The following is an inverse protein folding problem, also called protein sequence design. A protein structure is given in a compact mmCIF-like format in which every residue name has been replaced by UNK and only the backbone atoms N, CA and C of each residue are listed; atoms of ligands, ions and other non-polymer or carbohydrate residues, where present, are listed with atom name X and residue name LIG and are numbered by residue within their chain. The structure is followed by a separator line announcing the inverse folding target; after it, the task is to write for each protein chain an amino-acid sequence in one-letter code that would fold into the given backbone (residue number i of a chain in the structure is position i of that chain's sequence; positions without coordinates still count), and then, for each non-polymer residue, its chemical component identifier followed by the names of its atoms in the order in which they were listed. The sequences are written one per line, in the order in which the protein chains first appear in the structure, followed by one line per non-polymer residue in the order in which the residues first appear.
data_IF_100756747530
#
_entry.id   IF_100756747530
#
_cell.length_a   1.000
_cell.length_b   1.000
_cell.length_c   1.000
_cell.angle_alpha   90.00
_cell.angle_beta   90.00
_cell.angle_gamma   90.00
#
_symmetry.space_group_name_H-M   'P 1'
#
loop_
_entity.id
_entity.type
_entity.pdbx_description
1 polymer ?
#
# COMPACT_ATOMS: atom_id res chain seq x y z
N UNK A 1 -28.80 -24.74 55.80
CA UNK A 1 -30.77 -24.73 54.96
C UNK A 1 -30.85 -23.55 54.03
N UNK A 2 -30.21 -23.62 53.02
CA UNK A 2 -30.53 -22.85 51.29
C UNK A 2 -31.89 -22.45 50.89
N UNK A 3 -32.18 -21.34 51.33
CA UNK A 3 -33.50 -21.10 50.55
C UNK A 3 -33.53 -20.98 48.81
N UNK A 4 -34.26 -22.03 48.51
CA UNK A 4 -34.31 -22.27 47.43
C UNK A 4 -35.81 -20.80 46.72
N UNK A 5 -35.12 -19.61 46.76
CA UNK A 5 -35.86 -18.79 45.88
C UNK A 5 -36.53 -19.03 45.22
N UNK A 6 -37.85 -19.54 44.97
CA UNK A 6 -38.74 -19.84 43.58
C UNK A 6 -38.45 -18.48 43.02
N UNK A 7 -37.76 -17.74 42.14
CA UNK A 7 -38.16 -15.96 41.48
C UNK A 7 -38.97 -16.56 40.59
N UNK A 8 -40.39 -16.09 40.36
CA UNK A 8 -41.20 -16.01 39.16
C UNK A 8 -40.25 -15.89 38.02
N UNK A 9 -40.19 -16.38 36.59
CA UNK A 9 -39.77 -16.13 35.41
C UNK A 9 -39.64 -14.62 35.17
N UNK A 10 -38.55 -14.35 34.74
CA UNK A 10 -38.56 -13.04 34.44
C UNK A 10 -39.65 -12.44 32.80
N UNK A 11 -40.45 -11.81 33.11
CA UNK A 11 -40.88 -10.83 32.10
C UNK A 11 -40.55 -10.41 30.90
N UNK A 12 -40.41 -10.83 29.84
CA UNK A 12 -39.89 -10.36 28.27
C UNK A 12 -41.20 -9.63 27.62
N UNK A 13 -40.87 -8.94 27.46
CA UNK A 13 -41.71 -6.98 26.63
C UNK A 13 -40.83 -6.80 25.49
N UNK A 14 -40.98 -6.79 24.72
CA UNK A 14 -40.17 -6.89 23.50
C UNK A 14 -40.82 -5.70 22.84
N UNK A 15 -39.98 -4.87 22.74
CA UNK A 15 -40.13 -3.44 21.29
C UNK A 15 -40.05 -4.00 20.05
N UNK A 16 -40.82 -3.22 19.32
CA UNK A 16 -41.62 -3.70 18.22
C UNK A 16 -39.86 -3.66 16.96
N UNK A 17 -38.85 -3.40 17.58
CA UNK A 17 -37.73 -3.44 16.51
C UNK A 17 -36.74 -4.06 17.02
N UNK A 18 -36.71 -4.98 18.30
CA UNK A 18 -36.45 -6.01 19.29
C UNK A 18 -37.27 -7.22 18.12
N UNK A 19 -38.67 -7.07 18.55
CA UNK A 19 -39.39 -8.35 18.23
C UNK A 19 -38.89 -8.68 16.41
N UNK A 20 -38.62 -7.57 15.42
CA UNK A 20 -38.64 -7.45 13.76
C UNK A 20 -36.91 -8.19 13.85
N UNK A 21 -35.71 -7.37 14.70
CA UNK A 21 -34.69 -8.25 14.69
C UNK A 21 -34.23 -9.66 14.95
N UNK A 22 -35.07 -10.21 16.09
CA UNK A 22 -34.97 -11.97 16.32
C UNK A 22 -35.50 -12.62 15.87
N UNK A 23 -36.84 -12.21 14.92
CA UNK A 23 -37.62 -12.99 14.02
C UNK A 23 -36.58 -12.88 12.63
N UNK A 24 -36.03 -12.25 12.48
CA UNK A 24 -34.75 -11.84 11.03
C UNK A 24 -33.60 -13.01 11.35
N UNK A 25 -33.30 -12.70 12.53
CA UNK A 25 -32.01 -13.59 12.88
C UNK A 25 -33.25 -15.44 12.59
N UNK A 26 -33.86 -14.95 13.03
CA UNK A 26 -34.98 -17.42 13.15
C UNK A 26 -34.69 -17.43 11.96
N UNK A 27 -35.32 -16.29 10.46
CA UNK A 27 -35.67 -16.35 9.33
C UNK A 27 -34.69 -17.18 8.65
N UNK A 28 -33.26 -16.31 9.07
CA UNK A 28 -32.50 -16.06 7.98
C UNK A 28 -31.29 -17.32 8.20
N UNK A 29 -31.68 -18.20 6.85
CA UNK A 29 -30.86 -19.38 7.16
C UNK A 29 -29.03 -19.68 7.02
N UNK A 30 -28.33 -18.38 6.83
CA UNK A 30 -26.89 -18.58 7.45
C UNK A 30 -26.87 -18.50 8.50
N UNK A 31 -27.71 -18.14 10.08
CA UNK A 31 -27.55 -17.46 11.33
C UNK A 31 -26.69 -18.49 11.84
N UNK A 32 -25.95 -18.04 12.49
CA UNK A 32 -25.91 -19.44 13.69
C UNK A 32 -26.09 -19.98 14.28
N UNK A 33 -26.51 -21.35 14.69
CA UNK A 33 -27.72 -22.21 15.18
C UNK A 33 -27.79 -21.25 16.94
N UNK A 34 -26.46 -21.17 17.56
CA UNK A 34 -26.71 -20.58 18.42
C UNK A 34 -27.17 -19.53 18.66
N UNK A 35 -27.49 -18.43 17.82
CA UNK A 35 -28.04 -17.00 17.97
C UNK A 35 -29.52 -17.23 17.67
N UNK A 36 -29.68 -18.17 16.20
CA UNK A 36 -31.46 -18.40 16.35
C UNK A 36 -32.07 -19.33 17.23
N UNK A 37 -31.02 -19.97 18.08
CA UNK A 37 -31.71 -20.76 19.31
C UNK A 37 -31.83 -19.96 19.85
N UNK A 38 -31.14 -18.49 20.96
CA UNK A 38 -31.12 -18.01 21.47
C UNK A 38 -32.52 -16.81 21.50
N UNK A 39 -32.52 -16.34 19.91
CA UNK A 39 -33.03 -15.71 19.49
C UNK A 39 -35.02 -16.34 19.86
N UNK A 40 -35.11 -18.06 19.76
CA UNK A 40 -35.96 -18.44 19.46
C UNK A 40 -36.67 -18.66 21.40
N UNK A 41 -36.29 -18.88 21.89
CA UNK A 41 -36.02 -18.83 23.55
C UNK A 41 -37.04 -17.59 24.22
N UNK A 42 -36.28 -16.26 23.02
CA UNK A 42 -36.52 -14.53 23.69
C UNK A 42 -38.38 -14.75 22.99
N UNK A 43 -38.55 -14.88 21.79
CA UNK A 43 -39.36 -15.05 21.17
C UNK A 43 -40.51 -16.06 21.70
N UNK A 44 -40.42 -17.07 22.26
CA UNK A 44 -41.49 -17.75 23.15
C UNK A 44 -41.81 -17.26 24.34
N UNK A 45 -40.46 -16.70 25.01
CA UNK A 45 -40.74 -16.01 26.65
C UNK A 45 -41.60 -14.90 26.14
N UNK A 46 -41.84 -14.13 25.31
CA UNK A 46 -42.30 -13.13 25.15
C UNK A 46 -43.92 -13.22 24.38
N UNK A 47 -43.83 -14.10 24.15
CA UNK A 47 -45.19 -14.54 23.98
C UNK A 47 -45.74 -15.53 25.12
N UNK A 48 -45.44 -15.80 26.15
CA UNK A 48 -45.91 -15.94 27.81
C UNK A 48 -45.66 -17.33 27.94
N UNK A 49 -44.70 -17.98 27.04
CA UNK A 49 -44.59 -19.46 27.45
C UNK A 49 -43.67 -19.35 29.17
N UNK A 50 -43.63 -19.99 29.49
CA UNK A 50 -42.65 -20.46 30.72
C UNK A 50 -41.19 -21.53 30.26
N UNK A 51 -40.99 -21.44 31.32
CA UNK A 51 -39.33 -21.78 30.82
C UNK A 51 -39.36 -23.46 30.39
N UNK A 52 -40.36 -24.08 31.06
CA UNK A 52 -40.48 -25.60 30.79
C UNK A 52 -40.91 -25.86 29.50
N UNK A 53 -41.98 -24.86 29.26
CA UNK A 53 -42.69 -25.09 28.17
C UNK A 53 -42.01 -24.89 26.88
N UNK A 54 -40.84 -23.75 26.62
CA UNK A 54 -39.85 -23.36 26.36
C UNK A 54 -38.46 -24.32 26.00
N UNK A 55 -38.44 -25.28 26.71
CA UNK A 55 -37.56 -26.40 27.32
C UNK A 55 -37.85 -27.72 26.36
N UNK A 56 -39.45 -27.74 26.21
CA UNK A 56 -40.10 -28.81 25.85
C UNK A 56 -40.20 -28.47 23.86
N UNK A 57 -40.65 -27.44 23.36
CA UNK A 57 -40.65 -26.37 22.31
C UNK A 57 -38.73 -26.66 21.83
N UNK A 58 -38.05 -26.64 22.26
CA UNK A 58 -36.57 -26.24 21.68
C UNK A 58 -35.82 -27.34 21.68
N UNK A 59 -36.02 -28.56 22.18
CA UNK A 59 -35.55 -29.79 22.67
C UNK A 59 -34.34 -29.00 23.98
N UNK A 60 -34.49 -28.39 25.10
CA UNK A 60 -33.46 -28.10 26.34
C UNK A 60 -33.88 -27.52 27.15
N UNK A 61 -32.78 -28.08 28.11
CA UNK A 61 -33.07 -27.93 29.69
C UNK A 61 -34.17 -26.79 30.28
N UNK A 62 -34.87 -26.71 31.02
CA UNK A 62 -35.58 -25.62 31.63
C UNK A 62 -34.34 -24.62 32.38
N UNK A 63 -33.42 -24.68 33.00
CA UNK A 63 -31.99 -24.19 33.13
C UNK A 63 -31.29 -23.48 31.94
N UNK A 64 -31.28 -23.58 30.78
CA UNK A 64 -30.97 -22.97 29.52
C UNK A 64 -31.89 -22.14 29.36
N UNK A 65 -33.29 -22.70 29.43
CA UNK A 65 -34.47 -21.50 28.79
C UNK A 65 -34.08 -19.73 29.52
N UNK A 66 -33.99 -20.51 31.18
CA UNK A 66 -34.44 -19.67 32.21
C UNK A 66 -33.16 -19.02 31.95
N UNK A 67 -32.01 -19.23 31.88
CA UNK A 67 -30.73 -18.68 31.53
C UNK A 67 -30.54 -17.19 30.48
N UNK A 68 -31.17 -17.92 29.44
CA UNK A 68 -30.76 -17.18 28.22
C UNK A 68 -32.37 -15.77 28.23
N UNK A 69 -33.21 -16.20 28.99
CA UNK A 69 -34.10 -15.27 28.99
C UNK A 69 -34.30 -14.27 29.94
N UNK A 70 -33.12 -14.57 31.32
CA UNK A 70 -32.66 -13.66 32.26
C UNK A 70 -31.57 -12.96 31.13
N UNK A 71 -30.73 -13.05 30.84
CA UNK A 71 -29.45 -12.55 30.10
C UNK A 71 -30.28 -11.40 29.19
N UNK A 72 -31.45 -11.80 28.71
CA UNK A 72 -32.18 -10.68 27.59
C UNK A 72 -33.21 -9.90 28.48
N UNK A 73 -33.32 -10.02 29.28
CA UNK A 73 -34.59 -9.50 30.50
C UNK A 73 -32.65 -7.98 31.04
N UNK A 74 -32.11 -8.44 31.57
CA UNK A 74 -30.94 -7.85 32.01
C UNK A 74 -30.20 -6.84 31.27
N UNK A 75 -30.12 -7.49 29.66
CA UNK A 75 -28.99 -6.79 29.04
C UNK A 75 -29.47 -6.82 27.70
N UNK A 76 -30.84 -7.01 27.09
CA UNK A 76 -31.63 -7.23 25.97
C UNK A 76 -30.50 -7.85 24.73
N UNK A 77 -30.34 -7.21 23.91
CA UNK A 77 -30.05 -8.15 22.96
C UNK A 77 -28.20 -8.60 23.41
N UNK A 78 -27.55 -7.55 23.57
CA UNK A 78 -26.38 -7.73 24.07
C UNK A 78 -25.88 -9.01 25.30
N UNK A 79 -27.21 -9.14 25.95
CA UNK A 79 -27.35 -10.58 26.97
C UNK A 79 -26.95 -11.94 25.94
N UNK A 80 -27.84 -11.61 24.90
CA UNK A 80 -27.85 -12.98 24.01
C UNK A 80 -26.31 -13.29 23.50
N UNK A 81 -25.08 -12.40 23.48
CA UNK A 81 -23.82 -12.80 23.01
C UNK A 81 -22.99 -13.90 23.92
N UNK A 82 -21.91 -14.10 23.56
CA UNK A 82 -21.54 -15.25 24.64
C UNK A 82 -20.70 -14.32 25.56
N UNK A 83 -20.23 -14.82 26.44
CA UNK A 83 -19.19 -13.70 27.51
C UNK A 83 -17.52 -14.26 27.60
N UNK A 84 -17.03 -13.74 27.18
CA UNK A 84 -15.60 -14.13 27.52
C UNK A 84 -15.27 -15.38 28.37
N UNK A 85 -14.98 -15.67 27.98
CA UNK A 85 -14.23 -17.42 28.80
C UNK A 85 -12.77 -16.95 29.19
N UNK A 86 -12.68 -17.11 30.37
CA UNK A 86 -11.26 -17.23 30.52
C UNK A 86 -10.48 -18.28 29.91
N UNK A 87 -9.71 -18.20 29.31
CA UNK A 87 -9.30 -19.04 28.49
C UNK A 87 -7.98 -19.95 30.08
N UNK A 88 -6.94 -21.12 29.21
CA UNK A 88 -5.71 -21.21 29.92
C UNK A 88 -4.91 -20.17 30.28
N UNK A 89 -4.34 -19.66 31.68
CA UNK A 89 -3.62 -18.96 32.03
C UNK A 89 -2.18 -19.22 31.42
N UNK A 90 -1.32 -17.63 31.50
CA UNK A 90 -0.71 -17.41 30.78
C UNK A 90 0.75 -17.66 31.32
N UNK A 91 0.91 -18.66 30.61
CA UNK A 91 2.51 -19.50 31.77
C UNK A 91 3.48 -18.50 31.76
N UNK A 92 3.89 -17.42 30.78
CA UNK A 92 4.42 -16.27 30.73
C UNK A 92 4.23 -15.17 31.18
N UNK A 93 4.57 -13.88 31.67
CA UNK A 93 4.53 -13.11 31.99
C UNK A 93 4.55 -11.76 31.37
N UNK A 94 4.00 -10.71 31.55
CA UNK A 94 4.15 -9.36 30.64
C UNK A 94 5.49 -9.19 30.33
N UNK A 95 6.40 -9.26 31.77
CA UNK A 95 8.24 -8.66 31.98
C UNK A 95 8.69 -9.61 30.62
N UNK A 96 8.36 -11.05 30.60
CA UNK A 96 8.71 -11.70 29.32
C UNK A 96 8.71 -11.55 28.25
N UNK A 97 7.28 -10.86 27.59
CA UNK A 97 6.78 -10.70 26.65
C UNK A 97 7.26 -9.51 26.35
N UNK A 98 7.78 -8.49 27.08
CA UNK A 98 8.48 -7.19 26.95
C UNK A 98 10.02 -7.53 26.48
N UNK A 99 10.49 -8.52 27.16
CA UNK A 99 11.96 -8.80 26.52
C UNK A 99 11.90 -9.09 25.31
N UNK A 100 10.87 -10.18 25.09
CA UNK A 100 11.05 -10.38 23.45
C UNK A 100 10.66 -9.46 22.55
N UNK A 101 9.69 -8.49 23.15
CA UNK A 101 9.15 -7.24 21.95
C UNK A 101 10.45 -6.17 21.86
N UNK A 102 11.47 -5.92 22.82
CA UNK A 102 12.63 -5.53 23.09
C UNK A 102 13.39 -6.03 21.83
N UNK A 103 13.80 -6.91 22.24
CA UNK A 103 15.02 -8.07 21.11
C UNK A 103 14.36 -7.59 19.90
N UNK A 104 13.04 -7.90 19.59
CA UNK A 104 12.57 -7.86 18.24
C UNK A 104 12.59 -6.21 17.80
N UNK A 105 13.04 -5.49 18.55
CA UNK A 105 13.15 -3.71 17.92
C UNK A 105 14.52 -3.38 17.80
N UNK A 106 15.08 -4.35 18.55
CA UNK A 106 16.88 -4.03 18.55
C UNK A 106 17.48 -4.35 16.87
N UNK A 107 18.69 -3.35 16.84
CA UNK A 107 19.49 -3.88 15.23
C UNK A 107 20.13 -5.11 15.48
N UNK A 108 20.07 -6.20 14.65
CA UNK A 108 21.10 -7.17 15.15
C UNK A 108 22.72 -7.00 15.55
N UNK A 109 23.14 -5.84 14.77
CA UNK A 109 24.81 -5.41 15.25
C UNK A 109 24.74 -4.85 16.43
N UNK A 110 23.65 -4.11 17.02
CA UNK A 110 23.69 -3.89 18.95
C UNK A 110 23.69 -4.96 19.44
N UNK A 111 23.59 -6.02 19.49
CA UNK A 111 23.84 -7.38 19.69
C UNK A 111 24.57 -8.42 19.30
N UNK A 112 25.36 -7.80 18.07
CA UNK A 112 27.20 -8.28 17.88
C UNK A 112 26.85 -9.39 16.63
N UNK A 113 25.54 -9.13 15.96
CA UNK A 113 25.14 -10.20 15.19
C UNK A 113 25.60 -9.56 13.30
N UNK A 114 26.52 -10.51 12.43
CA UNK A 114 26.27 -9.88 11.19
C UNK A 114 25.06 -10.13 10.28
N UNK A 115 24.13 -9.32 10.83
CA UNK A 115 23.18 -9.96 10.33
C UNK A 115 22.51 -8.36 10.24
N UNK A 116 22.06 -7.98 9.05
CA UNK A 116 21.10 -6.88 8.63
C UNK A 116 19.21 -6.71 9.20
N UNK A 117 19.08 -8.00 9.65
CA UNK A 117 17.68 -8.19 10.20
C UNK A 117 17.20 -9.48 10.87
N UNK A 118 16.88 -9.64 12.10
CA UNK A 118 16.40 -10.42 12.67
C UNK A 118 14.90 -11.44 12.07
N UNK A 119 15.60 -12.66 11.59
CA UNK A 119 13.60 -13.46 11.38
C UNK A 119 13.49 -14.23 12.73
N UNK A 120 12.18 -14.96 12.78
CA UNK A 120 11.79 -15.66 13.98
C UNK A 120 12.79 -16.40 14.88
N UNK A 121 13.43 -17.07 13.96
CA UNK A 121 14.72 -18.01 14.57
C UNK A 121 15.38 -17.64 15.18
N UNK A 122 15.78 -16.06 14.74
CA UNK A 122 16.98 -15.27 15.60
C UNK A 122 16.35 -14.84 16.67
N UNK A 123 15.69 -14.28 16.51
CA UNK A 123 14.50 -13.74 17.77
C UNK A 123 15.09 -14.91 19.12
N UNK A 124 14.10 -16.09 18.50
CA UNK A 124 14.25 -17.27 19.76
C UNK A 124 15.68 -17.15 20.32
N UNK A 125 16.63 -17.25 19.11
CA UNK A 125 18.10 -17.84 19.63
C UNK A 125 18.53 -16.73 20.77
N UNK A 126 18.25 -15.52 20.21
CA UNK A 126 18.47 -14.04 21.57
C UNK A 126 17.68 -14.58 22.70
N UNK A 127 16.45 -14.82 22.51
CA UNK A 127 15.88 -15.07 23.99
C UNK A 127 16.19 -15.91 24.23
N UNK A 128 16.46 -17.37 24.22
CA UNK A 128 16.92 -18.09 24.32
C UNK A 128 18.63 -17.98 25.29
N UNK A 129 19.02 -16.90 25.19
CA UNK A 129 20.33 -17.01 26.07
C UNK A 129 20.07 -16.12 27.03
N UNK A 130 18.69 -15.46 27.02
CA UNK A 130 18.37 -14.75 28.25
C UNK A 130 17.40 -15.27 29.01
N UNK A 131 16.25 -16.20 28.63
CA UNK A 131 15.39 -16.48 29.33
C UNK A 131 15.50 -17.94 29.14
N UNK A 132 15.14 -18.62 30.50
CA UNK A 132 15.20 -20.34 30.77
C UNK A 132 13.86 -20.18 31.84
N UNK A 133 12.55 -20.95 31.26
CA UNK A 133 12.44 -21.42 30.07
C UNK A 133 12.36 -20.47 28.92
N UNK A 134 12.92 -21.09 27.68
CA UNK A 134 12.38 -19.99 26.75
C UNK A 134 11.33 -20.30 26.31
N UNK A 135 10.52 -19.02 25.60
CA UNK A 135 8.88 -19.82 24.81
C UNK A 135 9.28 -20.20 23.66
N UNK A 136 8.49 -21.18 23.02
CA UNK A 136 8.56 -21.84 21.99
C UNK A 136 8.55 -20.79 20.86
N UNK A 137 9.33 -21.27 19.70
CA UNK A 137 9.63 -20.03 18.70
C UNK A 137 7.92 -19.68 18.12
N UNK A 138 6.90 -20.31 17.98
CA UNK A 138 5.92 -20.11 17.46
C UNK A 138 4.90 -19.29 18.56
N UNK A 139 5.41 -19.16 19.66
CA UNK A 139 4.84 -18.14 21.27
C UNK A 139 5.43 -16.24 20.46
N UNK A 140 6.51 -17.18 20.65
CA UNK A 140 7.40 -15.38 20.58
C UNK A 140 7.11 -14.74 18.66
N UNK A 141 6.61 -15.51 17.49
CA UNK A 141 6.46 -15.21 16.29
C UNK A 141 5.20 -14.61 16.39
N UNK A 142 4.10 -15.13 17.39
CA UNK A 142 2.91 -14.67 17.47
C UNK A 142 3.07 -13.41 18.63
N UNK A 143 3.68 -13.71 19.74
CA UNK A 143 3.85 -11.98 20.45
C UNK A 143 4.55 -10.67 19.21
N UNK A 144 5.59 -11.04 18.55
CA UNK A 144 5.63 -10.09 17.21
C UNK A 144 4.53 -9.70 16.64
N UNK A 145 3.78 -11.01 16.14
CA UNK A 145 2.86 -10.55 15.37
C UNK A 145 1.70 -9.62 15.67
N UNK A 146 1.45 -10.06 16.61
CA UNK A 146 0.38 -9.13 17.37
C UNK A 146 1.06 -7.87 17.84
N UNK A 147 2.29 -7.32 18.57
CA UNK A 147 2.73 -5.99 18.74
C UNK A 147 3.41 -5.46 17.33
N UNK A 148 2.57 -5.74 16.26
CA UNK A 148 2.91 -5.09 14.86
C UNK A 148 4.44 -4.96 14.48
N UNK A 149 5.24 -5.96 14.93
CA UNK A 149 6.85 -5.64 14.84
C UNK A 149 7.01 -6.75 13.74
N UNK A 150 7.85 -6.17 12.88
CA UNK A 150 8.20 -7.02 11.33
C UNK A 150 9.30 -6.49 11.41
N UNK A 151 10.76 -7.45 12.24
CA UNK A 151 11.88 -7.00 12.30
C UNK A 151 12.52 -7.93 10.82
N UNK A 152 12.02 -8.40 10.27
CA UNK A 152 12.60 -9.09 9.13
C UNK A 152 12.07 -8.47 7.52
N UNK A 153 11.37 -6.93 7.69
CA UNK A 153 11.05 -6.21 6.47
C UNK A 153 11.70 -5.16 6.60
N UNK A 154 12.46 -4.68 5.37
CA UNK A 154 13.20 -3.12 5.33
C UNK A 154 12.38 -2.75 4.64
N UNK A 155 11.93 -1.30 4.78
CA UNK A 155 11.34 0.27 4.52
C UNK A 155 12.30 0.79 4.12
N UNK A 156 12.39 1.29 3.12
CA UNK A 156 13.16 2.49 3.07
C UNK A 156 12.66 3.77 2.87
N UNK A 157 12.67 4.54 3.63
CA UNK A 157 11.91 6.25 3.72
C UNK A 157 12.65 7.13 3.08
N UNK A 158 12.09 8.20 2.97
CA UNK A 158 12.83 9.89 2.26
C UNK A 158 13.35 10.37 3.55
N UNK A 159 14.91 10.43 2.96
CA UNK A 159 15.41 11.46 4.05
C UNK A 159 15.83 12.16 3.31
N UNK A 160 15.38 13.73 3.79
CA UNK A 160 15.62 15.05 2.94
C UNK A 160 17.09 15.50 3.00
N UNK A 161 18.12 15.83 2.16
CA UNK A 161 19.20 16.10 2.75
C UNK A 161 19.48 17.43 1.68
N UNK A 162 18.23 17.97 0.97
CA UNK A 162 18.37 19.00 0.10
C UNK A 162 17.88 20.28 1.22
N UNK A 163 18.22 21.20 1.83
CA UNK A 163 17.65 22.23 2.49
C UNK A 163 16.70 22.97 2.02
N UNK A 164 16.28 22.93 0.95
CA UNK A 164 15.11 23.61 0.10
C UNK A 164 14.31 22.57 0.02
N UNK A 165 14.23 21.29 0.36
CA UNK A 165 13.42 19.81 0.25
C UNK A 165 11.94 20.36 0.19
N UNK A 166 11.45 20.94 1.13
CA UNK A 166 9.66 21.15 1.42
C UNK A 166 9.22 22.00 0.36
N UNK A 167 10.39 23.14 0.35
CA UNK A 167 9.82 24.15 -0.87
C UNK A 167 10.10 23.80 -2.47
N UNK A 168 11.22 22.88 -2.96
CA UNK A 168 10.78 22.31 -4.07
C UNK A 168 9.72 21.92 -4.16
N UNK A 169 9.76 20.77 -3.42
CA UNK A 169 8.56 19.78 -3.49
C UNK A 169 7.22 20.03 -3.44
N UNK A 170 6.92 21.36 -2.76
CA UNK A 170 5.60 21.88 -2.57
C UNK A 170 5.38 22.61 -4.27
N UNK A 171 6.32 23.30 -4.66
CA UNK A 171 5.88 23.62 -6.20
C UNK A 171 5.63 22.73 -6.77
N UNK A 172 6.27 21.66 -6.89
CA UNK A 172 5.94 20.65 -7.75
C UNK A 172 4.34 19.93 -7.44
N UNK A 173 3.94 19.89 -6.42
CA UNK A 173 2.65 19.43 -5.35
C UNK A 173 1.69 20.79 -5.66
N UNK A 174 2.11 21.58 -5.77
CA UNK A 174 1.00 22.97 -5.97
C UNK A 174 0.59 23.17 -7.84
N UNK A 175 1.80 23.25 -8.50
CA UNK A 175 1.78 22.94 -10.25
C UNK A 175 0.58 21.36 -10.27
N UNK A 176 0.51 20.17 -9.70
CA UNK A 176 -0.16 19.02 -9.86
C UNK A 176 -1.12 19.65 -9.49
N UNK A 177 -1.35 20.48 -8.61
CA UNK A 177 -3.01 20.71 -8.04
C UNK A 177 -3.61 22.05 -8.77
N UNK A 178 -3.02 22.57 -10.30
CA UNK A 178 -3.18 23.36 -10.77
C UNK A 178 -2.56 24.91 -10.22
N UNK A 179 -1.70 24.95 -9.64
CA UNK A 179 -1.43 26.49 -8.97
C UNK A 179 0.04 26.47 -9.18
N UNK A 180 0.32 27.40 -9.82
CA UNK A 180 1.99 28.63 -9.81
C UNK A 180 1.84 29.62 -9.23
N UNK A 181 2.71 30.14 -8.05
CA UNK A 181 3.03 31.29 -7.69
C UNK A 181 1.63 31.86 -6.97
N UNK A 182 0.63 31.29 -6.63
CA UNK A 182 -0.17 31.13 -5.85
C UNK A 182 -1.53 31.45 -6.86
N UNK A 183 -0.99 31.58 -8.07
CA UNK A 183 -2.15 31.96 -9.59
C UNK A 183 -2.53 30.61 -9.93
N UNK A 184 -3.95 30.69 -10.51
CA UNK A 184 -4.19 29.13 -10.84
C UNK A 184 -3.65 28.99 -12.42
N UNK A 185 -2.68 27.92 -12.86
CA UNK A 185 -3.29 27.56 -13.90
C UNK A 185 -4.03 27.96 -15.00
N UNK A 186 -4.19 28.13 -16.13
CA UNK A 186 -4.72 28.48 -17.53
C UNK A 186 -4.86 27.06 -18.16
N UNK A 187 -5.97 26.86 -19.11
CA UNK A 187 -5.71 25.65 -20.49
C UNK A 187 -4.55 25.82 -21.10
N UNK A 188 -3.61 26.74 -21.14
CA UNK A 188 -2.91 27.03 -21.95
C UNK A 188 -1.50 27.18 -21.09
N UNK A 189 -1.62 26.54 -19.89
CA UNK A 189 -0.36 25.85 -19.08
C UNK A 189 0.45 24.40 -19.19
N UNK A 190 1.27 23.51 -19.79
CA UNK A 190 1.57 22.77 -19.53
C UNK A 190 2.44 21.95 -19.02
N UNK A 191 2.51 21.15 -18.13
CA UNK A 191 3.61 20.39 -17.20
C UNK A 191 3.82 19.39 -17.88
N UNK A 192 5.25 19.33 -17.93
CA UNK A 192 6.04 17.98 -18.86
C UNK A 192 7.06 17.34 -17.52
N UNK A 193 7.04 16.25 -17.70
CA UNK A 193 7.50 15.71 -16.41
C UNK A 193 8.57 14.66 -17.51
N UNK A 194 10.28 14.81 -17.38
CA UNK A 194 10.95 14.20 -17.90
C UNK A 194 12.13 13.59 -17.35
N UNK A 195 12.48 12.16 -17.87
CA UNK A 195 13.86 11.52 -16.81
C UNK A 195 14.27 10.53 -17.80
N UNK A 196 15.02 9.74 -17.43
CA UNK A 196 15.51 8.35 -18.52
C UNK A 196 15.53 7.30 -17.91
N UNK A 197 15.00 6.05 -18.07
CA UNK A 197 15.14 5.08 -17.69
C UNK A 197 16.49 4.43 -18.35
N UNK A 198 17.44 4.16 -17.14
CA UNK A 198 18.76 3.75 -17.38
C UNK A 198 18.70 2.25 -17.23
N UNK A 199 19.87 1.59 -17.88
CA UNK A 199 19.86 -0.10 -17.49
C UNK A 199 19.22 -1.45 -17.78
N UNK A 200 18.30 -0.70 -19.18
CA UNK A 200 17.34 -1.56 -19.80
C UNK A 200 18.33 -2.38 -20.60
N UNK A 201 18.58 -3.86 -20.12
CA UNK A 201 19.01 -4.90 -20.96
C UNK A 201 18.34 -5.91 -22.13
N UNK A 202 19.16 -5.99 -22.81
CA UNK A 202 18.54 -7.22 -23.81
C UNK A 202 19.14 -8.58 -23.40
N UNK A 203 18.35 -8.60 -23.21
CA UNK A 203 18.22 -10.63 -22.66
C UNK A 203 18.01 -11.69 -23.90
N UNK A 204 18.14 -12.51 -23.93
CA UNK A 204 17.49 -13.61 -24.70
C UNK A 204 17.65 -14.92 -23.73
N UNK A 205 16.44 -15.43 -23.63
CA UNK A 205 16.15 -16.11 -22.74
C UNK A 205 15.12 -17.41 -23.45
N UNK A 206 15.08 -18.74 -23.23
CA UNK A 206 13.89 -19.66 -23.77
C UNK A 206 12.66 -19.20 -22.87
N UNK A 207 11.99 -19.30 -23.70
CA UNK A 207 10.41 -18.53 -23.22
C UNK A 207 9.57 -19.81 -23.75
N UNK A 208 8.82 -20.62 -22.72
CA UNK A 208 7.69 -21.52 -22.88
C UNK A 208 5.95 -20.70 -22.63
N UNK A 209 5.24 -20.69 -23.71
CA UNK A 209 3.71 -20.20 -23.81
C UNK A 209 3.19 -20.80 -22.35
N UNK A 210 2.61 -20.08 -22.12
CA UNK A 210 1.48 -20.54 -20.87
C UNK A 210 0.25 -21.44 -21.58
N UNK A 211 -0.32 -21.95 -20.98
CA UNK A 211 -1.25 -22.93 -20.72
C UNK A 211 -1.87 -23.64 -19.89
N UNK A 212 -3.11 -24.61 -19.84
CA UNK A 212 -4.22 -24.43 -19.27
C UNK A 212 -3.45 -25.24 -17.86
N UNK A 213 -3.65 -24.25 -16.21
CA UNK A 213 -2.98 -24.91 -15.04
C UNK A 213 -1.39 -24.07 -15.33
N UNK A 214 -1.07 -23.59 -15.84
CA UNK A 214 0.68 -23.02 -16.27
C UNK A 214 0.54 -21.87 -16.91
N UNK A 215 1.80 -21.29 -15.91
CA UNK A 215 1.73 -19.73 -16.45
C UNK A 215 3.43 -19.88 -17.28
N UNK A 216 3.64 -18.66 -18.12
CA UNK A 216 4.61 -18.37 -18.84
C UNK A 216 5.85 -19.25 -17.91
N UNK A 217 6.85 -19.31 -18.41
CA UNK A 217 8.28 -20.09 -17.50
C UNK A 217 8.96 -19.23 -19.02
N UNK A 218 10.38 -18.66 -17.82
CA UNK A 218 11.40 -18.31 -18.24
C UNK A 218 12.94 -18.96 -18.00
N UNK A 219 14.01 -19.65 -19.00
CA UNK A 219 14.71 -20.24 -18.33
C UNK A 219 15.59 -19.14 -17.78
N UNK A 220 16.38 -19.77 -16.38
CA UNK A 220 17.39 -19.02 -15.61
C UNK A 220 18.58 -18.57 -16.48
N UNK A 221 18.96 -19.37 -17.49
CA UNK A 221 20.35 -19.26 -18.31
C UNK A 221 19.78 -18.06 -19.34
N UNK A 222 20.31 -17.18 -19.33
CA UNK A 222 20.13 -16.18 -20.48
C UNK A 222 21.55 -15.48 -21.26
N UNK A 223 21.53 -14.95 -22.19
CA UNK A 223 22.29 -14.27 -22.96
C UNK A 223 22.24 -13.08 -23.24
N UNK A 224 23.57 -12.00 -23.18
CA UNK A 224 23.06 -10.88 -22.66
C UNK A 224 23.56 -10.40 -24.56
N UNK A 225 22.70 -9.07 -24.87
CA UNK A 225 22.89 -8.64 -25.98
C UNK A 225 23.35 -6.85 -26.08
N UNK A 226 23.95 -6.78 -24.93
CA UNK A 226 23.85 -4.97 -24.74
C UNK A 226 22.94 -4.38 -24.06
N UNK A 227 22.99 -2.94 -23.59
CA UNK A 227 22.07 -2.36 -22.75
C UNK A 227 21.96 -1.06 -24.04
N UNK A 228 20.24 -0.78 -23.45
CA UNK A 228 19.82 0.56 -23.81
C UNK A 228 19.27 1.97 -22.67
N UNK A 229 19.22 2.87 -23.14
CA UNK A 229 18.79 3.90 -22.18
C UNK A 229 17.51 4.33 -22.74
N UNK A 230 16.24 4.92 -21.85
CA UNK A 230 15.05 5.75 -23.05
C UNK A 230 14.78 6.43 -22.29
N UNK A 231 15.04 7.67 -23.07
CA UNK A 231 14.90 9.21 -22.21
C UNK A 231 13.84 9.26 -22.85
N UNK A 232 12.43 9.84 -22.25
CA UNK A 232 11.09 9.92 -21.61
C UNK A 232 10.66 11.39 -21.44
N UNK A 233 9.50 11.79 -21.61
CA UNK A 233 8.70 13.03 -21.31
C UNK A 233 7.56 12.85 -21.46
N UNK A 234 6.95 12.55 -20.30
CA UNK A 234 5.15 12.77 -20.19
C UNK A 234 4.36 14.16 -19.94
N UNK A 235 3.40 14.43 -20.82
CA UNK A 235 2.79 15.29 -21.18
C UNK A 235 1.69 15.12 -19.90
N UNK A 236 1.87 15.75 -18.63
CA UNK A 236 0.96 15.55 -17.68
C UNK A 236 -0.36 15.74 -17.77
N UNK A 237 -0.84 16.92 -18.31
CA UNK A 237 -2.25 17.13 -18.94
C UNK A 237 -3.34 16.17 -19.86
N UNK A 238 -2.27 15.73 -20.74
CA UNK A 238 -3.16 14.91 -21.82
C UNK A 238 -2.87 13.32 -21.33
N UNK A 239 -1.26 13.33 -20.63
CA UNK A 239 -1.21 11.71 -20.81
C UNK A 239 0.06 11.44 -21.73
N UNK A 240 0.27 12.10 -22.59
CA UNK A 240 0.98 11.49 -24.14
C UNK A 240 2.03 11.51 -23.35
N UNK A 241 3.24 10.23 -23.88
CA UNK A 241 4.88 10.52 -23.76
C UNK A 241 5.32 10.75 -25.26
N UNK A 242 6.38 11.31 -25.06
CA UNK A 242 7.45 11.34 -26.23
C UNK A 242 8.80 11.14 -25.81
N UNK A 243 9.60 10.00 -26.59
CA UNK A 243 10.79 9.25 -25.82
C UNK A 243 11.25 8.95 -26.98
N UNK A 244 12.86 8.15 -26.95
CA UNK A 244 14.02 7.97 -27.38
C UNK A 244 14.75 7.06 -26.82
N UNK A 245 15.47 6.29 -27.33
CA UNK A 245 16.37 4.97 -27.11
C UNK A 245 17.59 5.75 -27.38
N UNK A 246 18.59 5.77 -26.50
CA UNK A 246 19.95 6.36 -26.78
C UNK A 246 21.19 5.12 -25.71
N UNK A 247 22.26 4.76 -26.44
CA UNK A 247 23.45 4.30 -25.81
C UNK A 247 23.81 5.01 -24.71
N UNK A 248 23.84 6.50 -24.16
CA UNK A 248 24.46 6.78 -23.95
C UNK A 248 23.49 7.68 -23.07
N UNK A 249 23.38 8.33 -21.65
CA UNK A 249 23.00 9.21 -20.91
C UNK A 249 23.64 10.32 -21.21
N UNK A 250 23.21 11.00 -22.02
CA UNK A 250 24.07 12.79 -22.34
C UNK A 250 22.89 13.82 -22.61
N UNK A 251 23.80 15.20 -22.37
CA UNK A 251 23.15 16.45 -22.80
C UNK A 251 22.43 16.27 -24.01
N UNK A 252 23.14 16.35 -24.88
CA UNK A 252 23.18 16.49 -26.32
C UNK A 252 21.44 15.57 -26.63
N UNK A 253 21.62 14.25 -26.26
CA UNK A 253 20.61 13.33 -26.03
C UNK A 253 19.34 13.56 -25.46
N UNK A 254 19.57 14.09 -24.61
CA UNK A 254 18.59 15.20 -23.51
C UNK A 254 17.65 16.22 -24.50
N UNK A 255 18.81 17.27 -24.89
CA UNK A 255 18.63 18.30 -25.82
C UNK A 255 17.33 17.41 -27.30
N UNK A 256 17.79 17.05 -27.49
CA UNK A 256 17.02 16.00 -28.95
C UNK A 256 15.41 16.21 -28.11
N UNK A 257 15.42 14.86 -27.01
CA UNK A 257 13.93 14.96 -26.33
C UNK A 257 13.31 16.14 -26.15
N UNK A 258 13.96 17.18 -25.69
CA UNK A 258 13.34 18.25 -25.38
C UNK A 258 13.02 19.19 -26.66
N UNK A 259 13.55 19.19 -27.54
CA UNK A 259 13.21 19.73 -29.14
C UNK A 259 12.34 18.92 -29.79
N UNK A 260 11.94 17.84 -29.46
CA UNK A 260 10.97 16.80 -30.10
C UNK A 260 9.23 17.23 -29.25
N UNK A 261 9.86 17.31 -27.72
CA UNK A 261 8.92 17.60 -26.62
C UNK A 261 8.03 19.28 -27.02
N UNK A 262 9.27 20.45 -27.56
CA UNK A 262 8.87 21.42 -28.11
C UNK A 262 8.20 21.65 -29.15
N UNK A 263 8.39 20.59 -30.11
CA UNK A 263 7.86 20.70 -31.44
C UNK A 263 6.59 19.94 -31.10
N UNK A 264 5.80 19.37 -30.43
CA UNK A 264 4.92 19.06 -30.07
C UNK A 264 3.62 20.04 -30.12
N UNK A 265 2.58 20.03 -31.18
CA UNK A 265 1.19 21.18 -30.67
C UNK A 265 0.78 21.81 -30.14
N UNK A 266 1.22 20.88 -28.56
CA UNK A 266 0.35 21.14 -27.42
C UNK A 266 1.16 21.95 -26.87
N UNK A 267 2.60 21.28 -26.55
CA UNK A 267 3.83 22.55 -26.44
C UNK A 267 3.70 24.29 -27.05
N UNK A 268 3.56 23.89 -28.14
CA UNK A 268 4.08 25.27 -29.63
C UNK A 268 2.76 26.14 -28.77
N UNK A 269 2.10 25.94 -28.97
CA UNK A 269 0.39 26.76 -28.17
C UNK A 269 0.64 27.11 -27.12
N UNK A 270 1.74 26.24 -25.98
CA UNK A 270 1.83 26.93 -24.38
C UNK A 270 1.66 28.55 -24.27
N UNK A 271 1.52 29.16 -23.57
CA UNK A 271 1.75 29.87 -22.52
C UNK A 271 3.12 29.38 -21.83
N UNK A 272 3.13 28.49 -21.10
CA UNK A 272 4.30 28.29 -19.83
C UNK A 272 4.18 26.81 -20.49
N UNK A 273 5.22 26.19 -20.23
CA UNK A 273 5.49 24.47 -20.41
C UNK A 273 6.61 24.91 -19.48
N UNK A 274 6.10 23.94 -17.87
CA UNK A 274 6.54 23.26 -16.97
C UNK A 274 7.55 22.16 -16.98
N UNK A 275 9.17 22.26 -16.70
CA UNK A 275 9.98 21.29 -17.22
C UNK A 275 9.72 20.92 -15.79
N UNK A 276 9.67 19.19 -15.44
CA UNK A 276 9.69 18.66 -14.31
C UNK A 276 10.68 17.89 -13.79
N UNK A 277 11.83 17.78 -13.87
CA UNK A 277 13.12 16.97 -14.17
C UNK A 277 13.77 16.81 -12.64
N UNK A 278 14.20 15.90 -12.58
CA UNK A 278 15.33 15.07 -11.69
C UNK A 278 16.97 16.10 -11.65
N UNK A 279 17.96 15.80 -10.64
CA UNK A 279 19.15 16.32 -10.90
C UNK A 279 20.37 15.27 -11.27
N UNK A 280 19.63 14.76 -12.20
CA UNK A 280 20.42 13.83 -13.26
C UNK A 280 22.00 14.60 -13.86
N UNK A 281 22.65 13.76 -14.22
CA UNK A 281 23.93 14.82 -14.77
C UNK A 281 23.66 15.13 -16.30
N UNK A 282 22.83 14.83 -16.94
CA UNK A 282 22.50 15.34 -18.51
C UNK A 282 21.58 16.22 -18.32
N UNK A 283 20.87 16.82 -17.62
CA UNK A 283 19.80 17.80 -16.93
C UNK A 283 20.03 18.75 -15.80
N UNK A 284 21.90 18.51 -15.53
CA UNK A 284 21.87 19.32 -14.48
C UNK A 284 21.37 20.46 -13.85
N UNK A 285 20.94 21.18 -13.35
CA UNK A 285 20.50 22.23 -12.64
C UNK A 285 20.94 23.90 -13.07
N UNK A 286 22.27 23.66 -12.65
CA UNK A 286 22.95 24.67 -13.36
C UNK A 286 22.96 25.18 -14.58
N UNK A 287 23.06 24.28 -15.17
CA UNK A 287 23.50 24.63 -16.64
C UNK A 287 22.41 24.55 -18.21
N UNK A 288 21.98 23.41 -17.54
CA UNK A 288 20.43 22.88 -18.09
C UNK A 288 19.21 23.93 -18.13
N UNK A 289 18.92 23.98 -16.98
CA UNK A 289 17.82 24.97 -16.47
C UNK A 289 18.24 26.61 -17.70
N UNK A 290 19.34 26.97 -17.81
CA UNK A 290 20.00 28.30 -17.85
C UNK A 290 19.51 28.33 -19.60
N UNK A 291 19.84 26.57 -20.31
CA UNK A 291 20.13 26.79 -21.56
C UNK A 291 18.69 26.52 -22.30
N UNK A 292 17.62 25.88 -21.39
CA UNK A 292 16.34 25.29 -21.86
C UNK A 292 15.36 26.88 -21.93
N UNK A 293 15.42 27.64 -20.60
CA UNK A 293 14.81 28.67 -20.46
C UNK A 293 16.02 30.33 -21.12
N UNK A 294 16.61 30.04 -22.25
CA UNK A 294 17.49 30.64 -23.43
C UNK A 294 16.57 30.43 -24.39
N UNK A 295 16.73 28.82 -24.88
CA UNK A 295 16.28 28.18 -25.94
C UNK A 295 14.66 28.75 -26.26
N UNK A 296 13.95 28.23 -25.37
CA UNK A 296 12.33 28.35 -25.04
C UNK A 296 12.23 29.09 -24.17
N UNK A 297 11.71 30.64 -24.81
CA UNK A 297 11.31 31.45 -23.27
C UNK A 297 9.94 31.02 -22.86
N UNK A 298 9.06 30.29 -23.15
CA UNK A 298 8.11 29.61 -22.45
C UNK A 298 8.31 28.20 -21.96
N UNK A 299 9.27 27.97 -21.96
CA UNK A 299 9.80 27.05 -20.90
C UNK A 299 10.33 27.42 -19.20
N UNK A 300 9.98 26.90 -18.23
CA UNK A 300 10.11 27.18 -17.10
C UNK A 300 10.46 25.54 -16.40
N UNK A 301 12.03 25.67 -16.49
CA UNK A 301 12.40 24.47 -15.81
C UNK A 301 12.57 24.31 -14.49
N UNK A 302 12.11 23.35 -13.65
CA UNK A 302 11.66 22.84 -12.21
C UNK A 302 12.61 21.60 -11.96
N UNK A 303 13.66 22.07 -10.87
CA UNK A 303 14.37 20.85 -11.10
C UNK A 303 13.67 20.35 -9.26
N UNK A 304 13.60 18.58 -9.34
CA UNK A 304 13.01 18.23 -7.72
C UNK A 304 14.02 18.09 -6.85
N UNK A 305 13.93 18.12 -5.46
CA UNK A 305 14.86 17.98 -4.79
C UNK A 305 15.57 16.55 -4.65
N UNK A 306 16.37 16.40 -4.48
CA UNK A 306 17.33 15.30 -3.70
C UNK A 306 16.35 14.45 -3.47
N UNK A 307 16.33 13.21 -3.84
CA UNK A 307 15.75 11.65 -3.18
C UNK A 307 14.32 12.16 -3.45
N UNK A 308 13.85 12.71 -4.16
CA UNK A 308 12.27 13.03 -4.49
C UNK A 308 11.84 12.85 -5.97
N UNK A 309 12.63 11.71 -6.49
CA UNK A 309 12.11 11.28 -7.64
C UNK A 309 10.47 10.61 -8.37
N UNK A 310 10.17 10.27 -6.63
CA UNK A 310 8.60 9.60 -6.97
C UNK A 310 7.62 11.00 -7.32
N UNK A 311 8.41 12.00 -7.43
CA UNK A 311 7.21 13.30 -7.29
C UNK A 311 6.79 13.31 -9.18
N UNK A 312 8.42 12.83 -9.66
CA UNK A 312 8.46 12.77 -11.63
C UNK A 312 7.18 12.02 -12.04
N UNK A 313 5.86 12.24 -12.46
CA UNK A 313 5.43 11.34 -13.26
C UNK A 313 5.31 10.39 -14.08
N UNK A 314 6.90 10.98 -14.75
CA UNK A 314 7.15 10.16 -15.82
C UNK A 314 7.53 8.46 -15.11
N UNK A 315 8.10 8.40 -13.61
CA UNK A 315 8.45 7.27 -13.19
C UNK A 315 7.18 6.65 -13.04
N UNK A 316 5.98 7.02 -13.20
CA UNK A 316 4.84 5.65 -13.13
C UNK A 316 4.42 5.61 -14.49
N UNK A 317 4.92 6.28 -15.52
CA UNK A 317 4.97 4.96 -16.77
C UNK A 317 6.12 4.64 -17.16
N UNK A 318 7.21 4.81 -17.07
CA UNK A 318 8.20 3.58 -16.96
C UNK A 318 7.79 2.51 -15.90
N UNK A 319 6.98 2.47 -14.71
CA UNK A 319 6.71 1.12 -14.16
C UNK A 319 5.66 0.65 -14.43
N UNK A 320 4.55 1.00 -15.78
CA UNK A 320 3.95 0.65 -16.42
C UNK A 320 4.83 -0.24 -17.54
N UNK A 321 5.57 0.69 -18.34
CA UNK A 321 6.10 0.18 -19.30
C UNK A 321 7.35 -1.44 -19.02
N UNK A 322 7.54 -1.18 -17.61
CA UNK A 322 8.78 -2.25 -17.42
C UNK A 322 7.86 -3.23 -17.08
N UNK A 323 6.30 -3.35 -16.44
CA UNK A 323 5.40 -4.58 -16.03
C UNK A 323 5.00 -5.16 -17.50
N UNK A 324 4.52 -3.94 -18.45
CA UNK A 324 3.36 -4.54 -19.37
C UNK A 324 4.41 -5.29 -20.81
N UNK A 325 5.49 -4.37 -20.65
CA UNK A 325 6.40 -4.54 -21.93
C UNK A 325 7.89 -5.18 -21.99
N UNK A 326 8.38 -4.83 -20.81
CA UNK A 326 9.99 -5.20 -20.83
C UNK A 326 9.85 -6.63 -19.74
N UNK A 327 8.85 -6.61 -18.51
CA UNK A 327 9.35 -7.84 -17.81
C UNK A 327 8.70 -9.39 -18.22
N UNK A 328 9.63 -10.38 -18.20
CA UNK A 328 9.27 -11.38 -18.87
C UNK A 328 9.41 -11.44 -20.09
N UNK A 329 10.04 -10.33 -21.05
CA UNK A 329 10.36 -10.85 -22.41
C UNK A 329 11.34 -11.18 -22.12
N UNK A 330 11.67 -11.47 -24.39
CA UNK A 330 13.42 -12.26 -24.36
C UNK A 330 13.83 -11.11 -25.58
N UNK A 331 14.74 -10.96 -25.45
CA UNK A 331 15.51 -9.84 -26.77
C UNK A 331 16.58 -10.35 -27.22
N UNK A 332 16.95 -10.28 -28.25
CA UNK A 332 18.01 -10.95 -29.05
C UNK A 332 18.87 -9.94 -29.42
N UNK A 333 18.61 -8.27 -29.19
CA UNK A 333 19.29 -7.71 -29.76
C UNK A 333 18.99 -6.47 -28.78
N UNK A 334 19.60 -5.14 -29.47
CA UNK A 334 19.31 -3.61 -28.54
C UNK A 334 18.19 -3.54 -29.10
N UNK A 335 18.33 -3.48 -30.53
CA UNK A 335 17.15 -3.40 -31.42
C UNK A 335 15.49 -3.45 -31.27
N UNK A 336 15.54 -4.74 -30.56
CA UNK A 336 14.54 -5.28 -30.43
C UNK A 336 14.21 -4.73 -29.14
N UNK A 337 14.80 -4.31 -28.27
CA UNK A 337 14.15 -3.82 -27.10
C UNK A 337 13.67 -2.26 -27.41
N UNK A 338 14.44 -1.61 -28.17
CA UNK A 338 14.21 -0.09 -28.60
C UNK A 338 12.91 -0.44 -29.35
N UNK A 339 12.40 -1.17 -30.41
CA UNK A 339 11.34 -1.71 -30.88
C UNK A 339 10.10 -1.19 -30.56
N UNK A 340 9.99 -2.80 -29.03
CA UNK A 340 9.38 -2.90 -28.62
C UNK A 340 9.29 -1.74 -27.27
N UNK A 341 9.44 -0.73 -27.25
CA UNK A 341 9.61 0.52 -26.15
C UNK A 341 8.53 1.19 -27.29
N UNK A 342 9.31 1.81 -28.06
CA UNK A 342 8.74 2.61 -29.43
C UNK A 342 7.03 2.33 -29.99
N UNK A 343 6.87 0.66 -30.25
CA UNK A 343 5.55 0.30 -30.21
C UNK A 343 4.64 0.19 -28.73
N UNK A 344 5.19 0.48 -28.07
CA UNK A 344 4.63 0.41 -26.63
C UNK A 344 4.44 1.74 -26.55
N UNK A 345 5.53 2.72 -26.74
CA UNK A 345 5.23 4.03 -26.70
C UNK A 345 3.59 4.74 -27.59
N UNK A 346 4.01 3.97 -29.10
CA UNK A 346 3.04 4.41 -29.82
C UNK A 346 1.34 3.91 -29.03
N UNK A 347 1.39 2.61 -28.95
CA UNK A 347 0.03 1.85 -28.35
C UNK A 347 -0.77 2.77 -27.18
N UNK A 348 0.27 3.50 -26.30
CA UNK A 348 0.23 3.89 -25.20
C UNK A 348 -0.93 5.37 -25.98
N UNK A 349 -0.04 6.08 -27.04
CA UNK A 349 -0.37 7.07 -27.20
C UNK A 349 -1.80 7.37 -28.57
N UNK A 350 -1.85 5.93 -28.67
CA UNK A 350 -3.38 5.85 -29.50
C UNK A 350 -4.24 5.89 -28.26
N UNK A 351 -4.46 6.34 -26.89
CA UNK A 351 -5.23 6.65 -25.86
C UNK A 351 -4.58 6.71 -24.81
N UNK A 352 -4.00 7.93 -24.60
CA UNK A 352 -3.39 8.33 -23.79
C UNK A 352 -4.29 8.76 -22.68
N UNK A 353 -4.04 8.52 -21.17
CA UNK A 353 -4.62 8.57 -20.41
C UNK A 353 -3.54 9.15 -19.11
N UNK A 354 -3.98 10.16 -18.79
CA UNK A 354 -3.14 11.16 -17.72
C UNK A 354 -3.34 11.00 -16.65
N UNK A 355 -2.40 10.63 -15.48
CA UNK A 355 -2.49 9.98 -14.01
C UNK A 355 -3.28 11.06 -13.19
N UNK A 356 -3.89 10.64 -12.33
CA UNK A 356 -4.63 11.24 -11.63
C UNK A 356 -3.72 11.35 -10.01
N UNK A 357 -3.10 12.83 -9.91
CA UNK A 357 -2.39 12.70 -9.03
C UNK A 357 -3.14 13.64 -7.75
N UNK A 358 -2.83 12.80 -6.86
CA UNK A 358 -3.79 13.14 -5.08
C UNK A 358 -2.90 13.69 -4.55
N UNK A 359 -1.73 13.65 -4.22
CA UNK A 359 -0.47 14.25 -3.55
C UNK A 359 -0.44 15.73 -3.48
N UNK A 360 -1.28 15.69 -2.29
CA UNK A 360 -1.17 17.81 -1.86
C UNK A 360 0.40 18.50 -1.48
N UNK A 361 0.45 19.25 -1.14
CA UNK A 361 1.01 19.89 -0.19
C UNK A 361 0.90 19.77 1.17
N UNK A 362 0.01 19.36 1.69
CA UNK A 362 -0.79 19.01 3.30
C UNK A 362 -0.36 17.97 3.12
N UNK A 363 0.02 16.81 2.64
CA UNK A 363 0.13 15.49 2.46
C UNK A 363 1.24 15.42 2.39
N UNK A 364 2.43 16.28 1.48
CA UNK A 364 3.54 16.54 2.07
C UNK A 364 4.29 17.16 3.27
N UNK A 365 3.23 17.83 3.86
CA UNK A 365 3.97 18.28 5.22
C UNK A 365 3.57 16.56 6.60
N UNK A 366 2.47 16.49 6.41
CA UNK A 366 2.72 15.66 7.19
C UNK A 366 3.32 14.81 6.79
N UNK A 367 3.74 14.02 5.60
CA UNK A 367 5.07 13.35 5.44
C UNK A 367 6.52 14.06 6.26
N UNK A 368 6.64 14.52 6.18
CA UNK A 368 8.33 15.69 6.41
C UNK A 368 7.77 15.43 8.18
N UNK A 369 6.44 15.94 9.17
CA UNK A 369 6.52 15.82 10.50
C UNK A 369 6.47 14.34 11.23
N UNK A 370 6.25 13.68 10.19
CA UNK A 370 6.27 12.29 10.10
C UNK A 370 8.07 11.60 10.47
N UNK A 371 8.54 12.10 9.40
CA UNK A 371 9.92 11.94 9.16
C UNK A 371 11.16 12.36 10.49
N UNK A 372 11.71 10.99 11.46
CA UNK A 372 12.96 11.29 12.46
C UNK A 372 13.56 12.28 12.73
N UNK A 373 13.60 13.09 13.19
CA UNK A 373 14.70 14.61 13.30
C UNK A 373 16.16 13.46 13.09
N UNK A 374 16.91 13.59 12.28
CA UNK A 374 18.15 13.06 12.33
C UNK A 374 18.95 14.01 12.76
N UNK A 375 19.90 13.77 13.83
CA UNK A 375 20.92 14.37 14.64
C UNK A 375 22.08 14.36 14.16
#
# INVERSE_FOLDING_TARGET
MSSTANSQPAKITLSHPDRTHLEAIVRRATAPQREAFRARIVLLAARGDNNTQIGQRLSCTRKTARKWRNRYAESGRAGLADKPRPGRPPIYDETTRALVTAIACELPANRGRPLSRFSSADIHAEVAQELDPCPARSTIAAWVKQAAIRPWTVASWVTPRDPQFKQKAARVCDLYTGTWEDEPLTERDVIVCADEKTGIQARSRRKTPPGPGKSVRLGHQYDRHGTTIYQAAFIAGTGTVIGHCVDRNTRANFETLVEEVMADPICQNADRVFWILDNGSAHHPATFRWWLEEQYPTAIGLHLPTGASWLNQIELYFSVLTRKSLTGESFHSVDAVCDRITGFEEMWNDDPEPFEWTYTREDLTRLLERLPTIE
#
